data_IF_595279199731
#
_entry.id   IF_595279199731
#
_cell.length_a   1.000
_cell.length_b   1.000
_cell.length_c   1.000
_cell.angle_alpha   90.00
_cell.angle_beta   90.00
_cell.angle_gamma   90.00
#
_symmetry.space_group_name_H-M   'P 1'
#
loop_
_entity.id
_entity.type
_entity.pdbx_description
1 polymer ?
#
# COMPACT_ATOMS: atom_id res chain seq x y z
N UNK A 1 -4.22 40.29 12.64
CA UNK A 1 -3.40 39.18 13.21
C UNK A 1 -3.57 38.05 12.68
N UNK A 2 -3.53 37.00 11.82
CA UNK A 2 -4.20 35.43 12.18
C UNK A 2 -2.51 35.06 12.56
N UNK A 3 -3.20 34.37 14.16
CA UNK A 3 -2.26 34.10 14.87
C UNK A 3 -2.07 32.19 14.44
N UNK A 4 -0.66 31.72 13.84
CA UNK A 4 -0.45 31.18 13.64
C UNK A 4 -0.29 29.79 14.57
N UNK A 5 -0.81 28.88 14.01
CA UNK A 5 -0.63 27.65 15.95
C UNK A 5 0.48 26.49 14.76
N UNK A 6 1.05 27.14 15.41
CA UNK A 6 2.55 25.74 15.03
C UNK A 6 2.60 24.93 16.01
N UNK A 7 1.54 23.84 15.90
CA UNK A 7 1.99 22.59 16.52
C UNK A 7 3.16 21.79 16.60
N UNK A 8 3.66 21.53 17.31
CA UNK A 8 5.33 21.02 17.75
C UNK A 8 5.04 19.26 17.32
N UNK A 9 5.48 19.17 16.55
CA UNK A 9 5.52 17.92 15.93
C UNK A 9 6.56 16.95 16.51
N UNK A 10 5.98 16.20 18.31
CA UNK A 10 6.31 15.71 19.25
C UNK A 10 6.30 13.99 18.32
N UNK A 11 7.05 13.52 17.85
CA UNK A 11 6.99 12.18 17.65
C UNK A 11 7.19 11.68 18.47
N UNK A 12 5.42 11.13 19.05
CA UNK A 12 5.14 10.47 19.71
C UNK A 12 5.86 9.27 19.99
N UNK A 13 6.94 8.94 20.16
CA UNK A 13 7.60 7.34 20.69
C UNK A 13 6.38 6.66 21.84
N UNK A 14 5.17 6.32 20.65
CA UNK A 14 4.02 5.85 21.85
C UNK A 14 4.50 4.54 22.63
N UNK A 15 4.43 4.82 23.85
CA UNK A 15 4.89 3.37 24.64
C UNK A 15 3.92 2.16 23.94
N UNK A 16 4.05 1.52 23.19
CA UNK A 16 3.62 -0.06 22.99
C UNK A 16 2.38 -0.20 22.80
N UNK A 17 1.19 0.35 22.49
CA UNK A 17 0.07 -0.38 22.06
C UNK A 17 0.25 -1.89 20.74
N UNK A 18 0.01 -3.25 21.17
CA UNK A 18 -0.64 -3.94 20.22
C UNK A 18 -0.76 -3.48 18.97
N UNK A 19 0.37 -3.77 17.89
CA UNK A 19 -0.11 -3.10 16.76
C UNK A 19 0.22 -4.08 15.78
N UNK A 20 0.08 -3.95 14.51
CA UNK A 20 0.53 -4.82 13.26
C UNK A 20 0.08 -3.81 12.24
N UNK A 21 1.34 -3.84 11.35
CA UNK A 21 1.46 -2.62 9.65
C UNK A 21 1.29 -3.67 8.53
N UNK A 22 0.61 -3.91 7.88
CA UNK A 22 0.92 -4.25 6.47
C UNK A 22 1.16 -3.80 5.36
N UNK A 23 2.23 -4.14 4.78
CA UNK A 23 2.64 -3.60 3.45
C UNK A 23 2.95 -4.28 2.28
N UNK A 24 2.96 -4.26 0.92
CA UNK A 24 3.00 -4.88 -0.08
C UNK A 24 3.99 -4.16 -1.11
N UNK A 25 4.81 -4.52 -1.88
CA UNK A 25 5.36 -3.75 -2.92
C UNK A 25 4.87 -3.31 -4.17
N UNK A 26 3.09 -4.30 -4.34
CA UNK A 26 2.72 -4.32 -5.60
C UNK A 26 1.21 -3.93 -4.56
N UNK A 27 0.39 -3.19 -5.62
CA UNK A 27 -1.24 -3.44 -5.05
C UNK A 27 -1.79 -4.34 -5.75
N UNK A 28 -1.24 -4.52 -6.95
CA UNK A 28 -2.01 -5.65 -8.22
C UNK A 28 -1.08 -6.44 -8.74
N UNK A 29 -1.69 -7.48 -9.02
CA UNK A 29 -1.21 -8.99 -9.98
C UNK A 29 -2.30 -9.25 -10.67
N UNK A 30 -1.31 -10.22 -11.81
CA UNK A 30 -1.93 -10.83 -12.69
C UNK A 30 -2.66 -12.52 -11.90
N UNK A 31 -3.88 -13.20 -12.93
CA UNK A 31 -4.33 -14.24 -12.15
C UNK A 31 -3.72 -15.33 -11.70
N UNK A 32 -2.14 -15.34 -12.05
CA UNK A 32 -1.37 -16.43 -12.09
C UNK A 32 -0.18 -15.98 -11.09
N UNK A 33 -0.15 -14.36 -11.15
CA UNK A 33 0.97 -13.69 -10.00
C UNK A 33 1.09 -13.78 -8.66
N UNK A 34 1.87 -13.52 -8.05
CA UNK A 34 1.90 -13.63 -6.54
C UNK A 34 2.28 -12.38 -5.82
N UNK A 35 1.90 -12.32 -4.77
CA UNK A 35 2.46 -10.89 -3.68
C UNK A 35 3.29 -10.99 -2.42
N UNK A 36 4.02 -10.38 -2.33
CA UNK A 36 4.30 -10.92 -1.02
C UNK A 36 3.40 -9.71 0.18
N UNK A 37 3.54 -10.40 1.26
CA UNK A 37 2.47 -9.55 2.26
C UNK A 37 4.28 -9.12 3.04
N UNK A 38 4.48 -7.98 3.68
CA UNK A 38 5.02 -7.91 4.83
C UNK A 38 4.56 -7.39 5.96
N UNK A 39 4.69 -7.38 7.42
CA UNK A 39 3.85 -6.88 8.51
C UNK A 39 5.12 -6.98 9.47
N UNK A 40 5.25 -5.89 10.16
CA UNK A 40 5.74 -5.25 11.17
C UNK A 40 5.00 -5.68 12.50
N UNK A 41 5.11 -6.74 13.71
CA UNK A 41 4.21 -6.69 14.74
C UNK A 41 5.24 -5.92 15.93
N UNK A 42 4.24 -4.84 16.67
CA UNK A 42 4.94 -4.16 17.85
C UNK A 42 3.91 -4.50 19.12
N UNK A 43 4.44 -5.14 20.24
CA UNK A 43 3.79 -5.04 21.36
C UNK A 43 2.68 -6.69 21.32
N UNK A 44 3.30 -7.41 20.43
CA UNK A 44 2.45 -8.57 20.07
C UNK A 44 2.98 -9.68 21.40
N UNK A 45 2.21 -10.59 22.24
CA UNK A 45 2.75 -11.76 22.94
C UNK A 45 3.51 -12.37 21.97
N UNK A 46 4.84 -12.29 22.35
CA UNK A 46 6.13 -13.49 21.22
C UNK A 46 5.51 -14.75 21.43
N UNK A 47 5.55 -15.35 20.11
CA UNK A 47 5.19 -16.44 19.83
C UNK A 47 3.65 -17.53 19.76
N UNK A 48 2.99 -15.95 19.61
CA UNK A 48 1.66 -16.25 18.82
C UNK A 48 1.58 -15.62 17.70
N UNK A 49 1.41 -16.58 16.84
CA UNK A 49 1.71 -16.71 15.24
C UNK A 49 0.08 -15.33 15.17
N UNK A 50 0.84 -14.38 13.84
CA UNK A 50 -0.49 -13.71 13.10
C UNK A 50 -1.59 -14.52 12.25
N UNK A 51 -2.50 -14.47 12.40
CA UNK A 51 -3.39 -14.56 12.14
C UNK A 51 -3.80 -14.30 10.42
N UNK A 52 -3.40 -14.64 8.92
CA UNK A 52 -3.90 -13.29 8.04
C UNK A 52 -5.32 -14.49 7.73
N UNK A 53 -6.02 -13.41 7.35
CA UNK A 53 -7.63 -14.43 6.35
C UNK A 53 -7.68 -13.52 5.19
N UNK A 54 -7.20 -14.65 4.58
CA UNK A 54 -7.53 -14.02 2.42
C UNK A 54 -8.82 -14.40 2.52
N UNK A 55 -9.60 -13.05 1.97
CA UNK A 55 -10.95 -13.28 1.35
C UNK A 55 -10.65 -12.57 -0.22
N UNK A 56 -11.56 -13.64 -1.33
CA UNK A 56 -11.95 -12.68 -2.31
C UNK A 56 -13.31 -12.18 -2.60
N UNK A 57 -12.94 -11.49 -4.02
CA UNK A 57 -13.88 -10.19 -4.20
C UNK A 57 -15.42 -10.16 -4.24
N UNK A 58 -15.71 -11.89 -3.79
CA UNK A 58 -16.98 -11.94 -3.21
C UNK A 58 -17.30 -11.87 -1.76
N UNK A 59 -16.64 -11.59 -1.02
CA UNK A 59 -16.35 -11.77 0.62
C UNK A 59 -16.32 -13.58 1.28
N UNK A 60 -15.66 -14.43 0.22
CA UNK A 60 -15.85 -15.66 0.11
C UNK A 60 -14.22 -15.70 1.07
N UNK A 61 -14.40 -16.99 2.09
CA UNK A 61 -13.14 -16.93 2.41
C UNK A 61 -11.99 -17.93 1.56
N UNK A 62 -10.77 -17.52 1.47
CA UNK A 62 -10.11 -18.67 0.43
C UNK A 62 -8.72 -19.37 1.19
N UNK A 63 -8.13 -19.19 2.52
CA UNK A 63 -7.32 -19.45 3.24
C UNK A 63 -7.41 -18.53 4.50
N UNK A 64 -6.71 -19.24 5.68
CA UNK A 64 -6.41 -18.38 7.18
C UNK A 64 -4.94 -19.06 7.72
N UNK A 65 -3.52 -18.39 6.73
CA UNK A 65 -2.32 -18.64 7.28
C UNK A 65 -1.91 -18.50 9.22
N UNK A 66 -1.43 -18.98 9.74
CA UNK A 66 -0.99 -18.48 10.59
C UNK A 66 0.62 -18.35 10.26
N UNK A 67 1.14 -17.15 10.41
CA UNK A 67 2.43 -16.62 10.33
C UNK A 67 3.39 -15.84 11.46
N UNK A 68 4.07 -16.77 12.13
CA UNK A 68 5.11 -16.24 13.40
C UNK A 68 5.58 -15.43 12.83
N UNK A 69 6.06 -14.35 13.61
CA UNK A 69 7.49 -13.14 13.18
C UNK A 69 8.35 -13.31 14.11
N UNK A 70 9.39 -12.61 14.02
CA UNK A 70 10.79 -12.94 14.47
C UNK A 70 10.81 -12.18 15.45
N UNK A 71 11.85 -11.88 16.29
CA UNK A 71 12.29 -11.01 17.54
C UNK A 71 12.27 -10.04 17.21
N UNK A 72 12.12 -9.43 16.01
CA UNK A 72 12.23 -8.19 15.89
C UNK A 72 10.61 -7.90 15.56
N UNK A 73 9.79 -8.73 15.32
CA UNK A 73 8.45 -8.28 15.10
C UNK A 73 7.78 -8.36 13.86
N UNK A 74 8.98 -9.07 12.91
CA UNK A 74 8.77 -8.95 11.43
C UNK A 74 8.28 -10.21 10.71
N UNK A 75 7.30 -10.31 9.96
CA UNK A 75 6.94 -11.26 9.27
C UNK A 75 6.75 -10.60 7.54
N UNK A 76 6.85 -11.90 6.96
CA UNK A 76 6.64 -12.14 5.37
C UNK A 76 6.01 -13.19 5.07
N UNK A 77 4.82 -13.41 4.35
CA UNK A 77 4.12 -14.17 4.35
C UNK A 77 3.77 -14.06 2.05
N UNK A 78 4.09 -14.92 1.73
CA UNK A 78 4.21 -14.89 0.56
C UNK A 78 2.36 -15.64 -0.55
N UNK A 79 1.72 -14.90 -0.88
CA UNK A 79 0.47 -15.14 -1.15
C UNK A 79 -0.07 -15.35 -2.78
N UNK A 80 0.11 -16.40 -2.79
CA UNK A 80 0.17 -17.10 -4.08
C UNK A 80 -1.18 -18.15 -4.17
N UNK A 81 -1.46 -18.16 -6.06
CA UNK A 81 -2.38 -18.61 -6.41
C UNK A 81 -3.15 -19.78 -5.87
N UNK A 82 -4.38 -20.17 -5.43
CA UNK A 82 -4.26 -21.65 -5.31
C UNK A 82 -5.45 -22.29 -6.27
N UNK A 83 -5.29 -23.85 -6.51
CA UNK A 83 -6.09 -24.36 -7.57
C UNK A 83 -7.70 -24.28 -6.98
N UNK A 84 -8.57 -23.64 -7.77
CA UNK A 84 -8.59 -22.65 -9.02
C UNK A 84 -7.44 -21.52 -9.26
N UNK A 85 -7.45 -20.87 -9.96
CA UNK A 85 -6.50 -19.42 -10.15
C UNK A 85 -7.60 -18.78 -9.62
N UNK A 86 -7.14 -17.29 -9.00
CA UNK A 86 -7.12 -15.95 -8.86
C UNK A 86 -8.33 -15.83 -9.63
N UNK A 87 -9.09 -15.00 -9.19
CA UNK A 87 -10.74 -14.66 -9.90
C UNK A 87 -10.58 -13.13 -9.92
N UNK A 88 -10.85 -12.36 -10.99
CA UNK A 88 -10.36 -10.79 -11.26
C UNK A 88 -11.51 -10.13 -10.30
N UNK A 89 -10.86 -8.90 -9.81
CA UNK A 89 -11.16 -8.24 -8.67
C UNK A 89 -10.74 -8.17 -7.47
N UNK A 90 -10.91 -7.18 -6.65
CA UNK A 90 -9.80 -7.14 -4.85
C UNK A 90 -10.00 -7.74 -4.00
N UNK A 91 -9.34 -8.26 -3.54
CA UNK A 91 -8.50 -9.31 -2.51
C UNK A 91 -8.58 -8.59 -1.02
N UNK A 92 -8.90 -9.29 -0.32
CA UNK A 92 -8.40 -8.55 1.16
C UNK A 92 -7.90 -9.54 1.95
N UNK A 93 -6.44 -8.69 2.67
CA UNK A 93 -5.96 -9.51 3.43
C UNK A 93 -6.03 -8.64 4.60
N UNK A 94 -7.09 -9.80 5.72
CA UNK A 94 -7.34 -9.08 7.07
C UNK A 94 -5.45 -10.13 8.16
N UNK A 95 -5.12 -8.84 9.07
CA UNK A 95 -3.76 -9.69 10.00
C UNK A 95 -5.14 -9.54 10.60
N UNK A 96 -5.15 -10.42 11.95
CA UNK A 96 -6.06 -10.54 13.35
C UNK A 96 -4.76 -11.54 14.37
N UNK A 97 -4.74 -11.15 15.64
CA UNK A 97 -4.04 -11.36 16.75
C UNK A 97 -4.74 -11.44 18.02
N UNK A 98 -4.72 -11.84 18.92
CA UNK A 98 -5.18 -11.82 20.47
C UNK A 98 -5.10 -10.65 21.30
N UNK A 99 -3.89 -9.88 20.81
CA UNK A 99 -3.61 -8.81 21.71
C UNK A 99 -4.11 -7.55 20.70
N UNK A 100 -4.37 -7.41 19.19
CA UNK A 100 -4.83 -6.33 18.86
C UNK A 100 -6.57 -6.29 19.12
N UNK A 101 -6.73 -5.09 19.40
CA UNK A 101 -8.07 -4.24 19.56
C UNK A 101 -8.65 -4.56 18.42
N UNK A 102 -8.59 -4.22 16.89
CA UNK A 102 -8.90 -4.29 15.81
C UNK A 102 -8.18 -5.38 14.80
N UNK A 103 -8.89 -5.90 13.50
CA UNK A 103 -8.17 -6.17 12.39
C UNK A 103 -7.43 -5.07 11.85
N UNK A 104 -6.66 -5.54 10.98
CA UNK A 104 -5.67 -5.15 10.10
C UNK A 104 -5.47 -4.99 8.43
N UNK A 105 -6.40 -4.48 7.38
CA UNK A 105 -6.32 -4.79 6.31
C UNK A 105 -6.13 -3.96 5.18
N UNK A 106 -5.34 -4.87 4.37
CA UNK A 106 -4.40 -4.69 3.10
C UNK A 106 -5.36 -5.01 1.96
N UNK A 107 -5.60 -4.22 0.84
CA UNK A 107 -6.27 -5.01 -0.08
C UNK A 107 -5.06 -4.63 -1.25
N UNK A 108 -5.27 -5.77 -1.97
CA UNK A 108 -4.58 -5.62 -3.93
C UNK A 108 -5.78 -6.38 -4.55
N UNK A 109 -5.25 -5.63 -5.88
CA UNK A 109 -6.35 -6.15 -7.20
C UNK A 109 -5.55 -7.16 -7.99
N UNK A 110 -6.80 -8.00 -8.51
CA UNK A 110 -6.37 -8.91 -9.54
C UNK A 110 -6.61 -8.69 -10.89
N UNK A 111 -6.01 -8.57 -11.76
CA UNK A 111 -6.39 -8.74 -13.41
C UNK A 111 -5.95 -9.49 -14.31
N UNK A 112 -7.21 -9.61 -15.17
CA UNK A 112 -6.72 -10.71 -16.12
C UNK A 112 -5.53 -11.03 -16.51
N UNK A 113 -5.35 -12.12 -17.03
CA UNK A 113 -3.91 -12.53 -17.84
C UNK A 113 -3.34 -11.95 -18.99
N UNK A 114 -2.64 -11.06 -19.17
CA UNK A 114 -2.85 -10.49 -20.33
C UNK A 114 -3.09 -8.94 -20.06
N UNK A 115 -3.79 -8.37 -19.26
CA UNK A 115 -4.29 -7.10 -19.02
C UNK A 115 -3.13 -6.12 -19.17
N UNK A 116 -3.14 -4.69 -19.95
CA UNK A 116 -2.42 -3.71 -19.87
C UNK A 116 -2.66 -2.83 -18.11
N UNK A 117 -1.72 -3.07 -17.51
CA UNK A 117 -2.14 -2.42 -15.98
C UNK A 117 -1.95 -0.72 -16.45
N UNK A 118 -2.48 -0.68 -17.14
CA UNK A 118 -3.27 1.69 -17.10
C UNK A 118 -2.87 2.14 -15.41
N UNK A 119 -1.83 2.14 -14.57
CA UNK A 119 -2.11 3.00 -13.57
C UNK A 119 -2.54 4.30 -13.52
N UNK A 120 -4.09 4.45 -12.91
CA UNK A 120 -5.03 5.06 -12.68
C UNK A 120 -3.71 6.81 -11.59
N UNK A 121 -3.18 7.36 -12.50
CA UNK A 121 -2.75 8.10 -11.19
C UNK A 121 -4.24 8.92 -10.71
N UNK A 122 -4.52 8.53 -9.71
CA UNK A 122 -5.29 9.43 -9.15
C UNK A 122 -5.53 10.80 -9.15
N UNK A 123 -6.77 11.73 -8.97
CA UNK A 123 -6.88 12.60 -9.36
C UNK A 123 -5.80 13.70 -8.68
N UNK A 124 -5.43 14.06 -7.82
CA UNK A 124 -3.85 14.12 -7.06
C UNK A 124 -2.90 14.63 -7.82
N UNK A 125 -2.64 13.23 -7.93
CA UNK A 125 -1.58 13.18 -8.77
C UNK A 125 -1.05 13.36 -10.27
N UNK A 126 -2.67 13.59 -11.06
CA UNK A 126 -3.09 14.37 -12.11
C UNK A 126 -2.97 15.96 -11.72
N UNK A 127 -3.51 16.25 -10.70
CA UNK A 127 -3.34 17.57 -10.91
C UNK A 127 -1.43 18.05 -10.43
N UNK A 128 -1.05 17.77 -10.12
CA UNK A 128 0.55 17.51 -9.96
C UNK A 128 1.41 17.57 -11.33
N UNK A 129 0.80 16.60 -12.25
CA UNK A 129 1.23 16.34 -13.36
C UNK A 129 1.30 17.35 -14.91
N UNK A 130 -0.03 18.06 -13.98
CA UNK A 130 -0.78 18.92 -15.43
C UNK A 130 -0.40 19.70 -15.35
N UNK A 131 0.09 20.41 -13.81
CA UNK A 131 0.73 21.87 -13.07
C UNK A 131 2.06 21.66 -13.62
N UNK A 132 3.30 20.56 -13.61
CA UNK A 132 4.45 20.58 -13.17
C UNK A 132 4.63 20.73 -15.50
N UNK A 133 3.81 19.99 -16.17
CA UNK A 133 4.23 19.77 -17.77
C UNK A 133 3.77 21.41 -17.71
N UNK A 134 2.35 21.95 -17.14
CA UNK A 134 2.17 23.16 -17.54
C UNK A 134 3.18 24.32 -17.68
N UNK A 135 3.85 24.04 -16.18
CA UNK A 135 4.68 25.12 -15.96
C UNK A 135 5.85 25.13 -16.57
N UNK A 136 6.71 23.77 -17.05
CA UNK A 136 7.64 23.81 -17.96
C UNK A 136 7.13 23.64 -19.30
N UNK A 137 6.43 23.97 -20.07
CA UNK A 137 5.86 24.43 -21.75
C UNK A 137 5.73 25.54 -21.15
N UNK A 138 5.07 26.31 -20.39
CA UNK A 138 5.00 28.13 -20.17
C UNK A 138 6.69 28.79 -20.20
N UNK A 139 7.48 27.91 -19.01
CA UNK A 139 8.90 28.80 -18.79
C UNK A 139 9.41 28.33 -20.15
N UNK A 140 9.06 27.03 -20.72
CA UNK A 140 10.03 26.72 -22.27
C UNK A 140 9.66 27.58 -23.41
N UNK A 141 8.57 28.33 -23.24
CA UNK A 141 8.06 29.10 -24.17
C UNK A 141 8.46 30.62 -24.29
N UNK A 142 8.93 31.05 -22.89
CA UNK A 142 9.37 31.93 -22.58
C UNK A 142 11.38 32.06 -22.83
N UNK A 143 11.77 30.53 -22.77
CA UNK A 143 13.38 31.04 -23.02
C UNK A 143 13.49 30.95 -24.44
N UNK A 144 12.48 30.44 -25.05
CA UNK A 144 12.83 30.41 -26.82
C UNK A 144 12.49 31.61 -27.54
N UNK A 145 11.83 32.72 -26.65
CA UNK A 145 11.24 33.85 -27.21
C UNK A 145 12.83 34.74 -26.76
N UNK A 146 12.87 34.93 -25.71
CA UNK A 146 14.05 35.35 -25.07
C UNK A 146 15.61 35.17 -26.01
N UNK A 147 15.59 34.04 -26.32
CA UNK A 147 16.72 33.30 -27.06
C UNK A 147 17.15 33.83 -28.53
N UNK A 148 16.46 35.02 -29.13
CA UNK A 148 16.79 35.48 -30.67
C UNK A 148 16.53 36.87 -30.62
N UNK A 149 17.18 37.93 -29.63
CA UNK A 149 17.29 39.10 -30.01
C UNK A 149 19.03 39.42 -29.24
N UNK A 150 19.92 38.86 -29.81
CA UNK A 150 21.11 39.05 -30.01
C UNK A 150 22.08 38.52 -31.22
N UNK A 151 22.07 38.43 -32.36
CA UNK A 151 23.25 39.29 -33.30
C UNK A 151 22.87 40.30 -34.32
#
# INVERSE_FOLDING_TARGET
MAMLLILPLFSMNAFGLASIELKSYSTSIDQKGSILVIGKANGLTPHIPVKLTITDPSGKLIYTPNVPFDGDGNFKYHIQPTLPQFSTGTYTVEATHSDLEAPVLLQFDVYPVGATIIPEFGPIVMVILVMSIAGIVFMTGRYKVLGFQKI
#
